data_IF_391061688105
#
_entry.id   IF_391061688105
#
_cell.length_a   1.000
_cell.length_b   1.000
_cell.length_c   1.000
_cell.angle_alpha   90.00
_cell.angle_beta   90.00
_cell.angle_gamma   90.00
#
_symmetry.space_group_name_H-M   'P 1'
#
loop_
_entity.id
_entity.type
_entity.pdbx_description
1 polymer ?
#
# COMPACT_ATOMS: atom_id res chain seq x y z
N UNK A 1 8.04 14.65 0.66
CA UNK A 1 8.28 13.36 1.29
C UNK A 1 6.85 12.58 1.20
N UNK A 2 6.29 11.84 -0.15
CA UNK A 2 5.23 11.39 0.03
C UNK A 2 4.59 9.95 0.63
N UNK A 3 3.99 10.07 1.53
CA UNK A 3 3.41 8.65 2.05
C UNK A 3 1.75 8.16 1.22
N UNK A 4 1.81 7.19 0.97
CA UNK A 4 0.45 6.30 0.57
C UNK A 4 0.33 5.03 1.48
N UNK A 5 -1.23 4.69 1.24
CA UNK A 5 -1.19 3.56 2.44
C UNK A 5 -2.43 3.05 1.20
N UNK A 6 -1.58 1.96 0.69
CA UNK A 6 -2.34 1.45 -0.75
C UNK A 6 -3.18 -0.29 -0.31
N UNK A 7 -4.16 -0.49 -0.50
CA UNK A 7 -5.09 -1.89 -0.50
C UNK A 7 -5.38 -2.19 -1.62
N UNK A 8 -4.94 -3.71 -2.17
CA UNK A 8 -5.39 -3.93 -3.50
C UNK A 8 -6.95 -5.30 -2.89
N UNK A 9 -8.16 -5.20 -3.08
CA UNK A 9 -8.97 -5.96 -3.17
C UNK A 9 -9.00 -7.01 -4.02
N UNK A 10 -8.43 -8.17 -3.85
CA UNK A 10 -8.26 -8.92 -4.46
C UNK A 10 -9.74 -10.03 -4.85
N UNK A 11 -9.57 -9.97 -6.45
CA UNK A 11 -11.01 -10.38 -6.91
C UNK A 11 -12.43 -9.89 -7.38
N UNK A 12 -11.83 -8.22 -6.90
CA UNK A 12 -12.73 -7.68 -7.19
C UNK A 12 -13.43 -6.83 -8.50
N UNK A 13 -14.14 -6.66 -9.02
CA UNK A 13 -14.31 -6.77 -10.64
C UNK A 13 -14.53 -4.77 -10.77
N UNK A 14 -15.63 -4.59 -9.55
CA UNK A 14 -16.48 -3.13 -9.62
C UNK A 14 -15.50 -2.20 -8.87
N UNK A 15 -15.32 -1.06 -8.75
CA UNK A 15 -14.78 0.10 -7.60
C UNK A 15 -16.15 -0.07 -6.50
N UNK A 16 -15.60 0.01 -5.35
CA UNK A 16 -16.82 0.70 -4.62
C UNK A 16 -16.16 1.43 -3.65
N UNK A 17 -16.85 2.59 -3.00
CA UNK A 17 -16.34 3.89 -2.36
C UNK A 17 -16.25 3.14 -1.05
N UNK A 18 -15.56 3.38 0.21
CA UNK A 18 -15.23 2.50 1.30
C UNK A 18 -15.33 4.17 2.10
N UNK A 19 -16.06 4.05 3.34
CA UNK A 19 -16.07 5.64 3.87
C UNK A 19 -16.54 4.91 5.26
N UNK A 20 -15.66 5.42 6.30
CA UNK A 20 -16.15 4.86 7.56
C UNK A 20 -16.41 5.78 8.74
N UNK A 21 -16.26 7.60 8.28
CA UNK A 21 -16.01 8.64 8.97
C UNK A 21 -16.74 9.73 7.95
N UNK A 22 -16.83 10.86 8.50
CA UNK A 22 -17.53 12.30 7.43
C UNK A 22 -15.64 12.52 6.97
N UNK A 23 -14.31 12.09 7.46
CA UNK A 23 -13.56 11.94 6.51
C UNK A 23 -12.50 10.71 6.19
N UNK A 24 -12.77 9.73 6.91
CA UNK A 24 -11.92 9.19 6.76
C UNK A 24 -12.36 7.94 5.38
N UNK A 25 -12.04 7.64 4.72
CA UNK A 25 -12.03 6.57 2.96
C UNK A 25 -10.93 6.08 2.45
N UNK A 26 -12.12 5.39 1.32
CA UNK A 26 -10.90 4.76 0.70
C UNK A 26 -10.92 4.97 -0.83
N UNK A 27 -10.51 6.08 -1.78
CA UNK A 27 -10.56 6.08 -3.48
C UNK A 27 -10.07 5.31 -4.04
N UNK A 28 -10.74 4.58 -5.47
CA UNK A 28 -10.26 4.04 -5.94
C UNK A 28 -8.98 4.98 -7.03
N UNK A 29 -8.02 4.30 -6.69
CA UNK A 29 -6.43 4.55 -7.53
C UNK A 29 -7.22 4.61 -9.13
N UNK A 30 -6.42 5.70 -10.03
CA UNK A 30 -6.66 6.28 -11.23
C UNK A 30 -6.06 4.63 -11.86
N UNK A 31 -6.87 4.24 -12.75
CA UNK A 31 -6.36 2.93 -13.68
C UNK A 31 -5.57 3.07 -15.05
N UNK A 32 -4.51 3.66 -15.04
CA UNK A 32 -3.72 3.57 -16.15
C UNK A 32 -4.33 2.73 -17.26
N UNK A 33 -4.59 3.47 -18.72
CA UNK A 33 -5.48 3.31 -19.63
C UNK A 33 -4.17 2.52 -20.83
N UNK A 34 -3.86 1.95 -21.65
CA UNK A 34 -3.16 1.90 -22.61
C UNK A 34 -2.68 2.59 -23.17
N UNK A 35 -3.38 4.05 -23.59
CA UNK A 35 -3.40 5.18 -24.16
C UNK A 35 -2.01 5.89 -23.30
N UNK A 36 -2.51 6.00 -22.29
CA UNK A 36 -1.56 6.48 -21.13
C UNK A 36 -0.43 6.04 -20.72
N UNK A 37 -0.62 4.83 -20.59
CA UNK A 37 0.70 3.69 -20.82
C UNK A 37 2.00 4.29 -21.74
N UNK A 38 1.09 4.15 -23.38
CA UNK A 38 1.78 5.06 -24.66
C UNK A 38 2.34 6.03 -24.26
N UNK A 39 1.85 6.93 -23.82
CA UNK A 39 1.98 8.12 -23.61
C UNK A 39 3.00 8.81 -23.03
N UNK A 40 3.16 7.85 -21.78
CA UNK A 40 4.37 8.30 -20.39
C UNK A 40 5.31 7.40 -21.23
N UNK A 41 5.45 6.45 -21.99
CA UNK A 41 6.48 5.84 -22.71
C UNK A 41 7.20 6.58 -23.82
N UNK A 42 6.72 7.19 -24.58
CA UNK A 42 6.78 8.58 -25.38
C UNK A 42 7.35 9.36 -24.80
N UNK A 43 6.98 10.03 -23.41
CA UNK A 43 7.87 10.73 -22.50
C UNK A 43 9.17 10.36 -22.47
N UNK A 44 8.52 9.29 -21.76
CA UNK A 44 10.36 8.93 -21.08
C UNK A 44 11.24 8.73 -22.59
N UNK A 45 10.79 8.31 -23.26
CA UNK A 45 11.66 8.18 -24.68
C UNK A 45 11.96 9.41 -25.82
N UNK A 46 11.57 10.65 -25.09
CA UNK A 46 12.03 12.17 -25.38
C UNK A 46 12.78 12.48 -24.21
N UNK A 47 13.25 12.21 -22.58
CA UNK A 47 13.93 12.56 -21.78
C UNK A 47 15.19 11.60 -22.38
N UNK A 48 15.50 11.11 -23.10
CA UNK A 48 16.58 9.91 -23.92
C UNK A 48 17.05 9.33 -22.75
N UNK A 49 16.34 8.41 -21.57
CA UNK A 49 16.52 7.88 -20.49
C UNK A 49 16.26 6.34 -21.04
N UNK A 50 17.39 5.26 -21.22
CA UNK A 50 16.73 3.88 -21.31
C UNK A 50 15.25 3.43 -20.83
N UNK A 51 14.80 3.02 -21.16
CA UNK A 51 13.64 2.29 -20.92
C UNK A 51 14.21 1.15 -20.15
N UNK A 52 14.21 0.81 -19.17
CA UNK A 52 14.91 -0.58 -17.95
C UNK A 52 13.64 -0.91 -18.53
N UNK A 53 13.59 -2.43 -18.86
CA UNK A 53 12.59 -3.56 -18.34
C UNK A 53 11.60 -3.14 -17.61
N UNK A 54 10.83 -3.02 -18.10
CA UNK A 54 9.16 -2.43 -16.83
C UNK A 54 9.41 -3.71 -16.29
N UNK A 55 9.75 -3.83 -15.03
CA UNK A 55 9.21 -4.86 -13.84
C UNK A 55 7.68 -4.73 -14.16
N UNK A 56 7.33 -6.09 -13.42
CA UNK A 56 6.08 -5.53 -14.03
C UNK A 56 5.45 -6.55 -12.44
N UNK A 57 4.56 -5.33 -11.46
CA UNK A 57 4.45 -6.12 -9.91
C UNK A 57 4.27 -7.22 -10.20
N UNK A 58 4.42 -7.80 -9.07
CA UNK A 58 3.57 -9.60 -8.53
C UNK A 58 2.06 -9.37 -8.76
N UNK A 59 1.35 -8.68 -8.57
CA UNK A 59 0.02 -8.38 -8.28
C UNK A 59 -0.26 -8.13 -9.80
N UNK A 60 0.33 -8.03 -10.64
CA UNK A 60 -0.57 -7.46 -12.15
C UNK A 60 -1.08 -8.68 -12.93
N UNK A 61 -1.14 -10.07 -12.84
CA UNK A 61 -1.64 -11.04 -12.96
C UNK A 61 -2.61 -11.28 -12.20
N UNK A 62 -2.85 -10.32 -10.64
CA UNK A 62 -4.16 -10.74 -10.07
C UNK A 62 -5.03 -10.06 -10.56
N UNK A 63 -6.42 -10.39 -10.36
CA UNK A 63 -8.01 -9.48 -10.46
C UNK A 63 -8.18 -8.60 -9.41
N UNK A 64 -8.58 -7.84 -9.41
CA UNK A 64 -8.69 -6.92 -8.30
C UNK A 64 -8.87 -5.27 -8.46
N UNK A 65 -9.09 -4.20 -7.27
CA UNK A 65 -8.89 -2.85 -7.60
C UNK A 65 -8.13 -2.44 -6.55
N UNK A 66 -7.04 -1.63 -6.73
CA UNK A 66 -6.44 -0.84 -5.92
C UNK A 66 -7.43 0.21 -5.20
N UNK A 67 -7.27 0.67 -4.02
CA UNK A 67 -7.59 1.97 -3.47
C UNK A 67 -6.15 2.42 -2.87
N UNK A 68 -6.15 3.47 -2.28
CA UNK A 68 -5.49 4.60 -1.63
C UNK A 68 -6.42 5.34 -0.30
N UNK A 69 -6.26 4.76 0.61
CA UNK A 69 -6.98 5.46 2.34
C UNK A 69 -6.14 6.68 2.82
N UNK A 70 -7.03 7.20 2.86
CA UNK A 70 -6.46 8.50 3.26
C UNK A 70 -8.05 9.49 3.65
N UNK A 71 -7.70 11.04 3.97
CA UNK A 71 -8.87 11.59 4.67
C UNK A 71 -9.87 12.43 3.32
N UNK A 72 -10.51 12.19 3.06
CA UNK A 72 -11.24 13.01 2.51
C UNK A 72 -11.38 14.35 2.81
N UNK A 73 -11.04 15.94 2.50
CA UNK A 73 -11.24 16.88 2.61
C UNK A 73 -11.82 17.30 1.02
N UNK A 74 -12.59 18.85 1.06
CA UNK A 74 -13.16 19.38 0.09
C UNK A 74 -13.26 18.75 -1.39
N UNK A 75 -13.95 17.10 -0.65
CA UNK A 75 -14.09 16.34 -1.84
C UNK A 75 -12.81 15.70 -3.28
N UNK A 76 -11.88 15.91 -2.26
CA UNK A 76 -10.57 15.44 -2.95
C UNK A 76 -10.02 14.13 -1.36
N UNK A 77 -9.76 13.43 -1.79
CA UNK A 77 -8.81 12.10 -0.76
C UNK A 77 -7.17 12.75 -0.89
N UNK A 78 -7.36 12.84 0.17
CA UNK A 78 -5.94 13.81 0.62
C UNK A 78 -5.11 11.95 0.91
N UNK A 79 -4.16 12.07 0.14
CA UNK A 79 -3.10 11.07 -0.01
C UNK A 79 -2.58 10.73 2.00
N UNK A 80 -2.50 9.75 2.15
CA UNK A 80 -2.03 9.14 3.25
C UNK A 80 -1.14 9.94 4.47
N UNK A 81 -0.09 10.83 4.03
CA UNK A 81 -0.15 11.64 4.94
C UNK A 81 -0.48 12.29 6.38
N UNK A 82 -2.05 12.46 5.99
CA UNK A 82 -2.42 12.69 7.03
C UNK A 82 -3.16 11.21 8.45
N UNK A 83 -2.78 9.95 7.53
CA UNK A 83 -3.14 9.08 8.16
C UNK A 83 -1.74 7.81 8.88
N UNK A 84 -0.52 7.92 8.45
CA UNK A 84 0.48 7.37 8.43
C UNK A 84 1.91 7.98 8.78
N UNK A 85 2.65 7.83 9.25
CA UNK A 85 4.11 8.15 9.22
C UNK A 85 4.68 6.89 9.44
N UNK A 86 6.66 7.71 9.85
CA UNK A 86 7.31 6.85 9.97
C UNK A 86 8.50 7.32 10.88
N UNK A 87 9.19 6.78 11.70
CA UNK A 87 10.53 7.27 12.51
C UNK A 87 11.61 6.63 11.46
N UNK A 88 12.12 7.75 11.49
CA UNK A 88 13.51 7.23 10.20
C UNK A 88 14.80 6.81 11.33
N UNK A 89 14.54 6.82 12.47
CA UNK A 89 16.01 6.85 13.00
C UNK A 89 15.64 5.34 13.88
N UNK A 90 14.28 4.79 13.77
CA UNK A 90 14.15 3.84 14.17
C UNK A 90 14.27 2.25 13.00
N UNK A 91 15.13 1.07 13.77
CA UNK A 91 15.11 -0.17 12.56
C UNK A 91 14.20 -1.16 13.02
N UNK A 92 13.90 -1.38 11.98
CA UNK A 92 12.38 -2.90 12.23
C UNK A 92 13.23 -3.20 13.25
N UNK A 93 12.30 -3.85 14.23
CA UNK A 93 12.29 -5.11 14.95
C UNK A 93 12.47 -6.62 14.55
N UNK A 94 11.95 -6.74 13.66
CA UNK A 94 12.02 -7.81 12.76
C UNK A 94 12.62 -8.45 12.23
N UNK A 95 12.63 -9.92 12.05
CA UNK A 95 13.64 -10.82 11.81
C UNK A 95 13.09 -11.08 10.16
N UNK A 96 13.06 -10.35 9.20
CA UNK A 96 12.73 -10.72 8.03
C UNK A 96 13.44 -11.51 7.07
N UNK A 97 13.20 -12.79 6.98
CA UNK A 97 14.08 -13.79 6.30
C UNK A 97 14.23 -13.26 4.74
N UNK A 98 13.76 -12.45 4.41
CA UNK A 98 14.23 -12.22 2.83
C UNK A 98 15.08 -10.55 3.29
N UNK A 99 15.32 -10.07 4.15
CA UNK A 99 16.26 -9.12 4.09
C UNK A 99 17.47 -10.08 4.29
N UNK A 100 18.48 -9.95 3.36
CA UNK A 100 19.74 -10.95 3.28
C UNK A 100 21.07 -10.15 3.89
N UNK A 101 20.75 -8.64 3.07
CA UNK A 101 21.94 -7.72 3.86
C UNK A 101 21.28 -6.99 5.31
N UNK A 102 22.36 -6.85 6.04
CA UNK A 102 21.83 -5.69 7.47
C UNK A 102 22.08 -4.38 6.88
N UNK A 103 22.56 -4.34 6.09
CA UNK A 103 22.96 -3.05 5.71
C UNK A 103 21.39 -2.40 4.65
N UNK A 104 20.61 -3.14 4.43
CA UNK A 104 19.40 -3.05 3.72
C UNK A 104 18.19 -3.17 4.60
N UNK A 105 18.54 -3.10 6.20
CA UNK A 105 17.38 -3.15 6.74
C UNK A 105 17.86 -1.08 7.36
N UNK A 106 18.40 -0.45 7.23
CA UNK A 106 18.75 0.69 7.03
C UNK A 106 17.54 1.52 5.98
N UNK A 107 16.92 0.71 5.14
CA UNK A 107 16.25 1.24 3.87
C UNK A 107 14.65 0.92 4.29
N UNK A 108 14.35 0.37 5.63
CA UNK A 108 12.88 -0.02 5.73
C UNK A 108 12.69 0.36 7.14
N UNK A 109 11.77 1.29 6.93
CA UNK A 109 11.40 2.47 8.44
C UNK A 109 9.86 1.53 8.79
N UNK A 110 9.76 1.34 10.34
CA UNK A 110 8.20 1.06 10.36
C UNK A 110 7.16 2.24 9.57
N UNK A 111 6.42 1.37 9.45
CA UNK A 111 4.68 2.16 9.30
C UNK A 111 4.30 2.29 10.52
N UNK A 112 4.01 3.59 10.66
CA UNK A 112 3.65 4.73 12.14
C UNK A 112 1.76 4.87 11.70
N UNK A 113 0.98 4.50 12.39
CA UNK A 113 -0.96 4.76 12.17
C UNK A 113 -1.24 5.50 13.45
N UNK A 114 -1.40 7.19 13.09
CA UNK A 114 -1.96 8.01 13.90
C UNK A 114 -2.74 7.31 14.76
N UNK A 115 -2.83 7.41 16.44
CA UNK A 115 -3.82 6.48 17.28
C UNK A 115 -4.73 6.76 16.79
N UNK A 116 -5.66 7.98 16.57
CA UNK A 116 -6.94 9.40 16.18
C UNK A 116 -7.53 7.97 14.94
N UNK A 117 -6.48 7.15 13.90
CA UNK A 117 -7.34 6.47 12.87
C UNK A 117 -7.18 5.12 13.02
N UNK A 118 -6.54 4.00 14.23
CA UNK A 118 -5.61 2.99 14.63
C UNK A 118 -7.49 2.05 14.36
N UNK A 119 -8.81 2.53 15.03
CA UNK A 119 -10.02 1.79 15.03
C UNK A 119 -10.95 2.08 14.03
N UNK A 120 -10.68 3.05 13.08
CA UNK A 120 -10.98 3.37 11.95
C UNK A 120 -10.13 2.63 10.43
N UNK A 121 -9.33 2.05 10.73
CA UNK A 121 -8.14 1.55 9.96
C UNK A 121 -8.58 0.25 10.04
N UNK A 122 -8.85 -0.60 10.94
CA UNK A 122 -8.76 -1.73 11.41
C UNK A 122 -10.46 -1.91 10.72
N UNK A 123 -11.25 -0.86 11.14
CA UNK A 123 -12.77 -1.86 10.47
C UNK A 123 -12.86 -1.27 9.20
N UNK A 124 -11.91 -0.45 8.78
CA UNK A 124 -12.33 -0.25 7.01
C UNK A 124 -11.55 -1.18 5.94
N UNK A 125 -10.13 -1.57 6.67
CA UNK A 125 -9.59 -3.22 5.97
C UNK A 125 -10.29 -4.33 6.63
N UNK A 126 -11.43 -4.11 7.79
CA UNK A 126 -12.29 -5.30 7.83
C UNK A 126 -13.41 -5.46 6.92
N UNK A 127 -13.79 -4.17 6.91
CA UNK A 127 -14.92 -3.89 5.28
C UNK A 127 -14.59 -4.35 4.46
N UNK A 128 -12.91 -3.99 3.90
CA UNK A 128 -12.57 -4.07 2.40
C UNK A 128 -12.64 -5.62 2.09
N UNK A 129 -12.07 -6.19 3.29
CA UNK A 129 -11.04 -7.92 3.07
C UNK A 129 -12.61 -8.72 3.13
N UNK A 130 -13.87 -8.01 3.95
CA UNK A 130 -15.36 -8.88 3.72
C UNK A 130 -16.00 -8.82 2.41
N UNK A 131 -15.87 -7.40 1.81
CA UNK A 131 -16.18 -7.54 0.40
C UNK A 131 -15.39 -8.58 -0.79
N UNK A 132 -14.13 -8.83 -0.27
CA UNK A 132 -13.33 -9.41 -1.36
C UNK A 132 -14.05 -10.72 -1.60
N UNK A 133 -13.81 -11.30 -2.57
CA UNK A 133 -14.12 -12.20 -2.92
C UNK A 133 -13.21 -13.16 -2.45
N UNK A 134 -12.23 -13.57 -2.34
CA UNK A 134 -11.02 -13.92 -1.89
C UNK A 134 -11.21 -14.02 -0.26
N UNK A 135 -11.89 -13.04 0.21
CA UNK A 135 -11.78 -12.64 1.76
C UNK A 135 -10.03 -12.10 1.71
N UNK A 136 -8.96 -11.89 1.37
CA UNK A 136 -7.92 -11.16 1.13
C UNK A 136 -7.44 -10.12 0.65
N UNK A 137 -6.61 -9.41 1.18
CA UNK A 137 -6.19 -7.95 0.39
C UNK A 137 -4.63 -7.92 0.24
N UNK A 138 -4.11 -7.50 -0.97
CA UNK A 138 -2.61 -6.95 -0.86
C UNK A 138 -2.47 -5.59 0.13
N UNK A 139 -2.00 -5.34 0.99
CA UNK A 139 -1.60 -4.39 1.66
C UNK A 139 -0.51 -3.43 1.39
N UNK A 140 -0.02 -2.57 0.72
CA UNK A 140 1.31 -1.47 0.74
C UNK A 140 1.44 0.01 1.04
N UNK A 141 2.06 -0.17 2.38
CA UNK A 141 2.23 1.15 2.89
C UNK A 141 3.50 1.99 1.78
N UNK A 142 3.55 2.97 1.72
CA UNK A 142 4.33 3.31 -0.01
C UNK A 142 5.35 4.97 1.06
N UNK A 143 6.63 5.04 0.51
CA UNK A 143 6.82 6.21 0.55
C UNK A 143 8.24 6.56 -0.27
N UNK A 144 8.29 7.45 -0.72
CA UNK A 144 9.92 7.75 -2.19
C UNK A 144 10.70 7.18 -1.36
N UNK A 145 10.98 5.98 -1.57
CA UNK A 145 12.18 5.24 -1.75
C UNK A 145 12.84 4.25 -3.00
N UNK A 146 13.74 3.44 -2.97
CA UNK A 146 14.06 2.71 -4.43
C UNK A 146 12.85 1.72 -4.41
N UNK A 147 12.76 1.83 -5.89
CA UNK A 147 12.11 0.33 -6.56
C UNK A 147 12.29 -0.95 -5.53
N UNK A 148 11.54 -1.73 -4.85
CA UNK A 148 11.75 -3.00 -4.54
C UNK A 148 10.39 -3.59 -4.53
N UNK A 149 10.46 -4.72 -4.96
CA UNK A 149 9.34 -5.60 -5.02
C UNK A 149 9.53 -6.29 -4.05
N UNK A 150 9.21 -6.23 -2.29
CA UNK A 150 9.54 -7.43 -1.57
C UNK A 150 8.01 -7.90 -1.02
N UNK A 151 7.51 -9.32 -1.36
CA UNK A 151 6.30 -9.79 -1.08
C UNK A 151 6.20 -10.50 0.27
N UNK A 152 5.96 -9.62 1.60
CA UNK A 152 5.78 -10.33 2.51
C UNK A 152 4.12 -11.60 2.70
N UNK A 153 4.50 -12.96 2.09
CA UNK A 153 3.18 -13.57 2.29
C UNK A 153 2.24 -13.38 3.50
N UNK A 154 1.26 -14.54 3.23
CA UNK A 154 0.07 -14.36 4.03
C UNK A 154 0.06 -14.38 5.41
N UNK A 155 -0.45 -13.47 5.77
CA UNK A 155 -0.75 -13.04 7.69
C UNK A 155 -1.92 -13.02 7.26
N UNK A 156 -2.59 -13.56 8.81
CA UNK A 156 -4.29 -13.08 9.65
C UNK A 156 -4.22 -11.77 9.48
N UNK A 157 -5.45 -10.89 9.54
CA UNK A 157 -5.90 -10.13 9.49
C UNK A 157 -5.64 -9.30 11.08
N UNK A 158 -5.83 -10.18 11.73
CA UNK A 158 -5.96 -9.95 13.40
C UNK A 158 -4.27 -9.67 13.53
N UNK A 159 -3.42 -10.78 13.06
CA UNK A 159 -1.83 -10.15 12.82
C UNK A 159 -1.40 -9.11 12.79
N UNK A 160 -2.28 -8.79 11.11
CA UNK A 160 -1.63 -7.47 10.64
C UNK A 160 -1.97 -6.50 11.25
N UNK A 161 -2.96 -6.43 12.13
CA UNK A 161 -3.18 -5.08 12.76
C UNK A 161 -2.52 -5.10 14.07
N UNK A 162 -1.98 -6.32 14.72
CA UNK A 162 -1.50 -6.56 15.91
C UNK A 162 0.07 -6.04 15.68
N UNK A 163 0.64 -6.31 14.36
CA UNK A 163 2.35 -6.24 14.14
C UNK A 163 2.33 -4.66 13.60
N UNK A 164 1.40 -4.05 12.79
CA UNK A 164 0.87 -2.48 12.46
C UNK A 164 1.24 -1.69 14.40
N UNK A 165 -0.03 -2.02 14.79
CA UNK A 165 0.22 -1.63 16.21
C UNK A 165 1.69 -1.78 16.84
N UNK A 166 2.24 -2.87 16.89
CA UNK A 166 3.94 -2.96 17.30
C UNK A 166 5.21 -2.15 16.13
N UNK A 167 4.52 -1.71 15.68
CA UNK A 167 5.91 -0.91 14.66
C UNK A 167 6.55 -1.85 13.71
N UNK A 168 5.79 -3.15 13.36
CA UNK A 168 6.76 -3.99 12.70
C UNK A 168 5.69 -4.23 11.46
N UNK A 169 5.23 -3.44 10.64
CA UNK A 169 4.92 -3.61 9.14
C UNK A 169 6.34 -2.32 8.37
N UNK A 170 7.19 -2.89 7.64
CA UNK A 170 8.10 -1.90 6.81
C UNK A 170 6.95 -1.59 5.50
N UNK A 171 7.72 0.07 5.92
CA UNK A 171 7.57 0.58 4.29
C UNK A 171 7.84 -0.18 3.27
N UNK A 172 7.17 0.21 1.66
CA UNK A 172 7.63 -0.39 0.83
C UNK A 172 7.60 -2.04 0.49
N UNK A 173 7.07 -2.00 1.24
CA UNK A 173 6.74 -4.28 0.95
C UNK A 173 4.86 -4.62 1.15
N UNK A 174 4.79 -5.14 0.39
CA UNK A 174 3.56 -5.76 -0.11
C UNK A 174 3.21 -6.58 1.16
N UNK A 175 2.05 -6.45 1.74
CA UNK A 175 1.99 -7.76 2.50
C UNK A 175 0.08 -8.10 2.14
N UNK A 176 -0.11 -9.76 1.77
CA UNK A 176 -1.19 -10.49 1.79
C UNK A 176 -1.65 -10.32 3.46
N UNK A 177 -2.54 -10.09 2.90
CA UNK A 177 -3.86 -10.35 4.43
C UNK A 177 -4.79 -11.03 4.14
N UNK A 178 -4.85 -12.21 4.76
CA UNK A 178 -6.26 -12.81 4.85
C UNK A 178 -7.31 -13.20 6.06
N UNK A 179 -8.32 -12.80 6.02
CA UNK A 179 -9.50 -13.26 7.28
C UNK A 179 -9.17 -14.99 7.62
#
# INVERSE_FOLDING_TARGET
>A
MGFSLDVFVIGQNKGQKYQKTNSFCAEKQYEWTEEDILEEQKEIEKLGEKVNEVSFPFYEKTIGKWYTLGKEEDGEVWWALGLIDTDFDKHLPVSASWLIDEEDFKNFSPVIVFDEYQEDLETLLGEMIESSPTKSLIIRPRYQSGENEIVQGVIPFEKYMKLLKEEKIPFNVYTIVRK
#
